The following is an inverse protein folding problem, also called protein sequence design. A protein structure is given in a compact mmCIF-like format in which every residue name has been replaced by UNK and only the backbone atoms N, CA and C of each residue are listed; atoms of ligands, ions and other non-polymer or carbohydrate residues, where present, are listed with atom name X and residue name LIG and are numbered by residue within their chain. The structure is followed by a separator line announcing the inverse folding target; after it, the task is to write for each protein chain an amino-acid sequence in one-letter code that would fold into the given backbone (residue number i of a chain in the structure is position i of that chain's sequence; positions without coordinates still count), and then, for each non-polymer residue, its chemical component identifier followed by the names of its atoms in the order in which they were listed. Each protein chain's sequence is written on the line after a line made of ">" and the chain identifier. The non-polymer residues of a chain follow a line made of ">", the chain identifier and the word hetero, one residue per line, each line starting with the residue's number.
data_IF_546175900774
#
_entry.id   IF_546175900774
#
_cell.length_a   1.000
_cell.length_b   1.000
_cell.length_c   1.000
_cell.angle_alpha   90.00
_cell.angle_beta   90.00
_cell.angle_gamma   90.00
#
_symmetry.space_group_name_H-M   'P 1'
#
loop_
_entity.id
_entity.type
_entity.pdbx_description
1 polymer ?
#
# COMPACT_ATOMS: atom_id res chain seq x y z
N UNK A 1 3.74 -36.40 -3.46
CA UNK A 1 2.80 -35.70 -4.36
C UNK A 1 3.56 -34.08 -4.39
N UNK A 2 3.04 -33.35 -5.26
CA UNK A 2 4.37 -32.25 -5.61
C UNK A 2 3.16 -31.12 -5.18
N UNK A 3 3.82 -30.17 -4.30
CA UNK A 3 3.12 -29.32 -3.84
C UNK A 3 2.27 -27.98 -4.73
N UNK A 4 0.98 -27.49 -4.28
CA UNK A 4 0.50 -26.86 -5.44
C UNK A 4 1.47 -25.61 -5.87
N UNK A 5 1.72 -25.26 -7.09
CA UNK A 5 2.31 -23.82 -7.45
C UNK A 5 1.85 -22.85 -6.38
N UNK A 6 3.44 -22.08 -6.05
CA UNK A 6 2.64 -20.93 -4.99
C UNK A 6 2.49 -19.66 -5.89
N UNK A 7 1.09 -18.75 -5.13
CA UNK A 7 0.12 -18.08 -6.06
C UNK A 7 1.18 -17.26 -6.26
N UNK A 8 0.75 -16.34 -7.85
CA UNK A 8 1.42 -15.49 -8.10
C UNK A 8 3.08 -15.71 -8.64
N UNK A 9 2.99 -16.85 -9.15
CA UNK A 9 4.08 -17.23 -9.63
C UNK A 9 4.23 -17.58 -11.32
N UNK A 10 4.47 -16.94 -12.27
CA UNK A 10 4.20 -16.99 -13.81
C UNK A 10 5.63 -17.78 -14.68
N UNK A 11 5.51 -18.61 -15.65
CA UNK A 11 6.69 -18.92 -16.11
C UNK A 11 7.01 -17.65 -17.41
N UNK A 12 7.30 -17.28 -17.62
CA UNK A 12 7.31 -16.41 -19.14
C UNK A 12 7.93 -17.61 -20.17
N UNK A 13 7.00 -16.35 -21.09
CA UNK A 13 6.68 -17.87 -22.38
C UNK A 13 8.51 -17.50 -23.22
N UNK A 14 8.92 -16.55 -22.69
CA UNK A 14 10.58 -16.81 -23.31
C UNK A 14 11.36 -17.52 -23.21
N UNK A 15 11.11 -17.77 -21.38
CA UNK A 15 12.08 -18.97 -20.65
C UNK A 15 11.50 -20.31 -20.81
N UNK A 16 10.59 -20.74 -21.49
CA UNK A 16 9.40 -22.00 -22.10
C UNK A 16 10.84 -22.96 -22.81
N UNK A 17 11.63 -22.04 -23.74
CA UNK A 17 12.60 -22.96 -24.78
C UNK A 17 13.57 -23.01 -24.16
N UNK A 18 14.30 -21.97 -23.20
CA UNK A 18 15.30 -22.39 -22.14
C UNK A 18 15.02 -23.61 -21.05
N UNK A 19 13.86 -23.43 -20.30
CA UNK A 19 13.30 -24.77 -19.79
C UNK A 19 13.19 -26.02 -19.99
N UNK A 20 12.75 -26.08 -21.10
CA UNK A 20 12.97 -27.39 -22.18
C UNK A 20 14.02 -27.88 -22.47
N UNK A 21 14.99 -26.58 -23.39
CA UNK A 21 16.47 -27.21 -23.18
C UNK A 21 17.17 -27.77 -21.96
N UNK A 22 17.28 -26.97 -20.62
CA UNK A 22 18.19 -26.96 -19.63
C UNK A 22 17.05 -28.69 -19.14
N UNK A 23 15.68 -29.27 -19.19
CA UNK A 23 15.27 -29.92 -18.68
C UNK A 23 15.91 -31.40 -19.53
N UNK A 24 15.98 -31.29 -20.92
CA UNK A 24 16.47 -32.28 -21.85
C UNK A 24 18.03 -32.17 -21.67
N UNK A 25 18.97 -31.55 -21.10
CA UNK A 25 20.11 -31.50 -20.53
C UNK A 25 20.66 -31.90 -19.79
N UNK A 26 19.27 -32.33 -18.68
CA UNK A 26 19.42 -32.76 -17.19
C UNK A 26 19.88 -34.07 -17.28
N UNK A 27 20.92 -34.47 -16.32
CA UNK A 27 21.11 -35.95 -15.75
C UNK A 27 19.80 -36.83 -15.77
N UNK A 28 19.24 -35.74 -14.69
CA UNK A 28 17.58 -36.49 -13.97
C UNK A 28 16.48 -36.70 -14.91
N UNK A 29 16.40 -35.95 -16.01
CA UNK A 29 15.60 -36.50 -17.07
C UNK A 29 15.88 -37.89 -17.59
N UNK A 30 16.88 -38.44 -17.83
CA UNK A 30 17.74 -40.03 -18.22
C UNK A 30 17.30 -40.79 -16.90
N UNK A 31 17.83 -40.27 -15.60
CA UNK A 31 17.59 -41.09 -14.71
C UNK A 31 16.37 -41.38 -13.59
N UNK A 32 15.26 -40.79 -14.18
CA UNK A 32 14.06 -40.71 -13.66
C UNK A 32 13.26 -42.02 -14.07
N UNK A 33 13.21 -42.84 -13.29
CA UNK A 33 12.60 -44.01 -13.17
C UNK A 33 10.65 -44.26 -13.29
N UNK A 34 10.53 -43.03 -12.95
CA UNK A 34 8.87 -43.44 -12.86
C UNK A 34 8.34 -41.36 -13.57
N UNK A 35 7.47 -41.77 -13.93
CA UNK A 35 6.72 -40.29 -14.34
C UNK A 35 6.62 -39.15 -13.21
N UNK A 36 6.50 -39.60 -11.73
CA UNK A 36 6.67 -38.90 -11.00
C UNK A 36 7.75 -37.89 -10.61
N UNK A 37 8.88 -38.24 -10.95
CA UNK A 37 10.16 -37.93 -10.75
C UNK A 37 10.62 -37.63 -11.91
N UNK A 38 10.18 -37.49 -12.91
CA UNK A 38 10.33 -37.37 -14.06
C UNK A 38 9.52 -35.52 -14.03
N UNK A 39 8.25 -35.36 -13.41
CA UNK A 39 7.43 -34.29 -13.16
C UNK A 39 8.10 -33.63 -12.17
N UNK A 40 8.94 -34.00 -11.31
CA UNK A 40 9.83 -33.60 -10.49
C UNK A 40 10.71 -32.94 -10.34
N UNK A 41 11.50 -33.48 -11.84
CA UNK A 41 12.75 -32.88 -12.30
C UNK A 41 12.15 -32.15 -12.88
N UNK A 42 11.23 -31.31 -13.97
CA UNK A 42 10.84 -30.80 -14.49
C UNK A 42 10.20 -29.35 -13.60
N UNK A 43 9.85 -29.62 -13.02
CA UNK A 43 9.28 -28.83 -11.89
C UNK A 43 10.14 -27.97 -11.20
N UNK A 44 11.34 -28.50 -10.96
CA UNK A 44 12.56 -27.80 -10.32
C UNK A 44 13.29 -26.85 -11.16
N UNK A 45 13.69 -27.62 -12.29
CA UNK A 45 13.88 -26.50 -13.56
C UNK A 45 12.88 -25.85 -14.28
N UNK A 46 11.73 -25.44 -14.11
CA UNK A 46 10.58 -24.81 -14.33
C UNK A 46 10.65 -23.40 -13.25
N UNK A 47 10.65 -23.78 -11.81
CA UNK A 47 11.63 -23.20 -10.30
C UNK A 47 12.02 -22.22 -11.02
N UNK A 48 13.66 -22.21 -11.16
CA UNK A 48 14.72 -21.45 -11.50
C UNK A 48 14.48 -20.41 -12.50
N UNK A 49 12.86 -20.28 -13.71
CA UNK A 49 13.07 -19.70 -14.78
C UNK A 49 11.53 -19.09 -14.00
N UNK A 50 10.60 -19.45 -13.44
CA UNK A 50 9.51 -18.59 -12.46
C UNK A 50 9.67 -17.74 -12.14
N UNK A 51 9.09 -16.59 -12.34
CA UNK A 51 9.21 -15.19 -11.98
C UNK A 51 8.04 -14.80 -10.96
N UNK A 52 8.16 -14.04 -10.13
CA UNK A 52 7.03 -13.55 -9.73
C UNK A 52 6.18 -12.39 -9.91
N UNK A 53 4.94 -12.56 -10.05
CA UNK A 53 4.16 -11.24 -10.40
C UNK A 53 4.69 -10.06 -9.56
N UNK A 54 4.76 -9.23 -10.36
CA UNK A 54 5.38 -8.05 -9.26
C UNK A 54 3.84 -7.36 -9.36
N UNK A 55 3.15 -6.94 -7.76
CA UNK A 55 2.04 -6.25 -7.97
C UNK A 55 2.43 -5.28 -8.97
N UNK A 56 1.27 -4.99 -9.33
CA UNK A 56 1.33 -3.53 -10.58
C UNK A 56 1.97 -2.01 -9.54
N UNK A 57 2.22 -1.22 -10.25
CA UNK A 57 2.34 -0.08 -9.27
C UNK A 57 0.96 0.33 -9.41
N UNK A 58 0.43 1.12 -8.38
CA UNK A 58 -1.03 1.51 -7.89
C UNK A 58 -0.84 2.39 -8.43
N UNK A 59 -1.79 3.23 -9.39
CA UNK A 59 -1.25 4.90 -10.01
C UNK A 59 -1.38 5.80 -8.74
N UNK A 60 -0.19 6.29 -8.35
CA UNK A 60 -0.75 7.72 -7.32
C UNK A 60 -2.08 8.41 -7.45
N UNK A 61 -2.57 8.74 -6.43
CA UNK A 61 -4.10 9.24 -5.94
C UNK A 61 -3.20 10.56 -6.87
N UNK A 62 -4.83 10.72 -7.97
CA UNK A 62 -4.17 11.82 -9.07
C UNK A 62 -4.73 13.55 -8.47
N UNK A 63 -4.95 13.43 -6.84
CA UNK A 63 -5.00 14.60 -6.06
C UNK A 63 -3.50 15.19 -5.13
N UNK A 64 -2.80 14.29 -5.70
CA UNK A 64 -1.53 14.00 -4.56
C UNK A 64 -0.48 15.04 -5.49
N UNK A 65 -0.79 16.30 -5.26
CA UNK A 65 0.28 17.32 -6.13
C UNK A 65 1.82 17.21 -5.32
N UNK A 66 2.78 18.19 -6.07
CA UNK A 66 4.29 18.70 -5.09
C UNK A 66 4.05 19.12 -4.08
N UNK A 67 2.47 20.13 -4.07
CA UNK A 67 2.47 21.25 -2.84
C UNK A 67 2.01 20.15 -1.81
N UNK A 68 1.33 18.99 -1.72
CA UNK A 68 0.66 18.25 -0.88
C UNK A 68 2.16 17.10 -0.34
N UNK A 69 3.12 17.29 -1.58
CA UNK A 69 3.87 16.09 -0.61
C UNK A 69 4.96 16.79 0.00
N UNK A 70 5.38 18.72 -0.37
CA UNK A 70 6.31 19.53 0.06
C UNK A 70 5.59 19.44 1.59
N UNK A 71 4.13 19.67 1.64
CA UNK A 71 3.76 19.82 3.26
C UNK A 71 3.67 18.71 3.79
N UNK A 72 3.61 17.68 3.53
CA UNK A 72 4.09 16.38 4.24
C UNK A 72 5.23 15.71 4.49
N UNK A 73 6.37 16.35 3.80
CA UNK A 73 7.39 16.22 4.17
C UNK A 73 7.83 17.50 5.11
N UNK A 74 7.61 18.28 5.20
CA UNK A 74 7.79 19.45 6.53
C UNK A 74 7.26 19.04 7.64
N UNK A 75 6.01 18.79 7.79
CA UNK A 75 5.17 17.63 9.02
C UNK A 75 6.15 16.66 9.31
N UNK A 76 6.91 15.89 8.29
CA UNK A 76 7.29 14.76 8.60
C UNK A 76 8.68 15.38 9.60
N UNK A 77 9.54 16.31 8.35
CA UNK A 77 10.55 16.92 9.18
C UNK A 77 10.03 17.28 10.69
N UNK A 78 9.06 17.92 10.94
CA UNK A 78 8.66 18.88 12.58
C UNK A 78 8.57 17.74 13.44
N UNK A 79 8.24 16.73 12.86
CA UNK A 79 8.05 15.35 13.91
C UNK A 79 9.00 14.45 14.20
N UNK A 80 10.02 14.43 13.24
CA UNK A 80 11.56 13.91 13.19
C UNK A 80 12.59 14.92 14.05
N UNK A 81 12.25 16.32 14.41
CA UNK A 81 12.74 17.52 14.94
C UNK A 81 12.32 17.20 16.24
N UNK A 82 10.64 17.06 16.63
CA UNK A 82 10.67 16.69 18.13
C UNK A 82 10.78 16.15 19.21
N UNK A 83 11.17 14.73 17.90
CA UNK A 83 11.30 13.42 18.53
C UNK A 83 12.76 13.24 18.66
N UNK A 84 13.95 14.06 18.22
CA UNK A 84 14.90 14.35 18.75
C UNK A 84 14.74 15.31 19.52
N UNK A 85 14.41 16.56 20.38
CA UNK A 85 14.27 16.94 21.33
C UNK A 85 13.75 16.15 22.95
N UNK A 86 12.67 15.09 22.39
CA UNK A 86 11.79 14.20 23.77
C UNK A 86 13.02 13.93 23.96
N UNK A 87 14.10 13.22 23.72
CA UNK A 87 14.99 12.68 24.06
C UNK A 87 15.98 13.52 24.70
N UNK A 88 16.01 14.82 24.70
CA UNK A 88 17.28 15.52 25.01
C UNK A 88 16.64 16.63 26.11
N UNK A 89 15.57 15.81 26.96
CA UNK A 89 14.90 16.71 28.25
C UNK A 89 15.27 18.02 28.38
N UNK A 90 15.30 18.81 27.18
CA UNK A 90 14.43 20.61 27.20
C UNK A 90 13.09 20.46 27.02
N UNK A 91 12.72 20.69 28.12
CA UNK A 91 10.59 20.76 28.14
C UNK A 91 10.48 21.99 27.00
N UNK A 92 11.46 23.30 27.56
CA UNK A 92 10.65 24.41 26.42
C UNK A 92 10.62 24.30 25.17
N UNK A 93 12.07 24.59 24.73
CA UNK A 93 12.42 24.21 22.86
C UNK A 93 11.28 22.28 22.41
N UNK A 94 11.18 21.46 23.45
CA UNK A 94 10.13 20.34 23.25
C UNK A 94 8.95 21.08 23.27
N UNK A 95 7.84 21.44 23.78
CA UNK A 95 7.08 22.71 23.61
C UNK A 95 6.99 22.89 22.48
N UNK A 96 7.87 24.04 22.05
CA UNK A 96 7.49 24.81 20.67
C UNK A 96 7.57 23.84 19.69
N UNK A 97 8.78 22.90 19.80
CA UNK A 97 8.41 22.30 18.67
C UNK A 97 7.30 21.30 18.23
N UNK A 98 6.84 20.64 19.25
CA UNK A 98 5.15 20.18 19.32
C UNK A 98 4.68 20.61 18.81
N UNK A 99 4.10 22.57 18.75
CA UNK A 99 3.66 23.43 18.40
C UNK A 99 3.76 23.30 17.07
N UNK A 100 4.96 23.48 16.88
CA UNK A 100 5.37 23.93 15.18
C UNK A 100 4.88 22.47 14.12
N UNK A 101 5.21 21.00 14.93
CA UNK A 101 4.54 19.97 14.84
C UNK A 101 2.87 19.76 14.06
N UNK A 102 2.07 20.50 15.20
CA UNK A 102 1.04 20.67 15.53
C UNK A 102 0.35 21.82 13.95
N UNK A 103 0.60 22.40 13.97
CA UNK A 103 0.82 23.79 12.45
C UNK A 103 0.82 22.67 11.94
N UNK A 104 2.41 22.48 10.88
CA UNK A 104 2.41 21.68 10.17
C UNK A 104 0.99 20.52 9.84
N UNK A 105 1.20 20.08 10.76
CA UNK A 105 -0.39 18.42 10.88
C UNK A 105 -1.27 18.97 10.67
N UNK A 106 -2.05 20.59 10.92
CA UNK A 106 -3.25 20.76 10.92
C UNK A 106 -3.36 21.11 9.27
N UNK A 107 -1.96 21.88 9.02
CA UNK A 107 -1.80 22.69 7.39
C UNK A 107 -2.04 21.47 6.30
N UNK A 108 -0.86 20.44 6.52
CA UNK A 108 -1.80 19.36 5.59
C UNK A 108 -2.47 18.67 5.74
N UNK A 109 -3.35 18.43 6.70
CA UNK A 109 -4.49 18.00 6.54
C UNK A 109 -5.40 18.77 6.04
N UNK A 110 -5.74 20.43 6.35
CA UNK A 110 -6.51 20.82 5.68
C UNK A 110 -6.38 21.09 3.98
N UNK A 111 -4.82 20.84 4.25
CA UNK A 111 -4.57 20.89 2.70
C UNK A 111 -5.39 19.99 1.94
N UNK A 112 -4.81 18.91 2.19
CA UNK A 112 -5.34 17.33 1.78
C UNK A 112 -6.58 17.30 1.50
N UNK A 113 -7.90 18.04 2.61
CA UNK A 113 -9.45 17.94 2.35
C UNK A 113 -9.64 18.85 1.38
N UNK A 114 -8.88 20.04 0.91
CA UNK A 114 -9.15 20.68 0.31
C UNK A 114 -8.95 20.18 -1.39
N UNK A 115 -7.61 19.40 -1.54
CA UNK A 115 -7.24 18.59 -3.01
C UNK A 115 -8.50 17.56 -3.28
N UNK A 116 -9.13 16.55 -2.00
CA UNK A 116 -9.93 16.34 -2.62
C UNK A 116 -11.35 16.25 -2.54
N UNK A 117 -11.65 17.12 -1.98
CA UNK A 117 -12.36 17.93 -2.30
C UNK A 117 -12.90 18.63 -3.93
N UNK A 118 -12.17 19.15 -4.14
CA UNK A 118 -11.71 20.04 -5.76
C UNK A 118 -11.74 18.73 -6.91
N UNK A 119 -11.30 18.01 -6.20
CA UNK A 119 -10.65 16.40 -7.34
C UNK A 119 -12.07 15.73 -7.43
N UNK A 120 -12.89 15.50 -6.26
CA UNK A 120 -14.37 15.05 -6.25
C UNK A 120 -15.19 15.80 -7.16
N UNK A 121 -14.98 17.16 -6.63
CA UNK A 121 -15.91 18.53 -7.58
C UNK A 121 -15.59 18.51 -9.25
N UNK A 122 -14.25 17.69 -9.80
CA UNK A 122 -13.83 18.08 -11.15
C UNK A 122 -14.56 16.59 -11.56
N UNK A 123 -14.16 15.30 -11.04
CA UNK A 123 -14.91 14.08 -11.44
C UNK A 123 -16.41 14.13 -11.60
N UNK A 124 -17.26 14.39 -10.40
CA UNK A 124 -18.78 14.33 -10.88
C UNK A 124 -18.73 15.64 -11.95
N UNK A 125 -18.13 16.74 -12.15
CA UNK A 125 -18.27 17.81 -13.54
C UNK A 125 -18.07 17.04 -14.49
N UNK A 126 -16.93 15.88 -14.75
CA UNK A 126 -16.43 15.22 -15.78
C UNK A 126 -17.62 14.27 -16.25
N UNK A 127 -18.03 13.54 -15.09
CA UNK A 127 -18.99 12.80 -14.81
C UNK A 127 -20.42 12.92 -15.81
N UNK A 128 -20.72 14.14 -15.16
CA UNK A 128 -22.24 14.40 -15.84
C UNK A 128 -21.81 15.25 -17.73
N UNK A 129 -20.51 15.75 -17.77
CA UNK A 129 -20.31 15.95 -19.54
C UNK A 129 -20.52 14.80 -20.64
N UNK A 130 -19.88 13.60 -19.51
CA UNK A 130 -20.14 12.30 -20.37
C UNK A 130 -21.51 11.62 -20.88
N UNK A 131 -22.83 12.06 -21.29
CA UNK A 131 -23.83 12.11 -21.31
C UNK A 131 -24.56 10.93 -21.06
N UNK A 132 -25.14 10.15 -22.33
CA UNK A 132 -24.94 8.55 -22.13
C UNK A 132 -24.71 7.63 -21.08
N UNK A 133 -23.36 7.58 -20.76
CA UNK A 133 -22.66 6.74 -20.10
C UNK A 133 -22.58 7.36 -18.04
N UNK A 134 -22.98 8.79 -18.49
CA UNK A 134 -22.75 9.24 -16.56
C UNK A 134 -23.34 8.77 -15.84
N UNK A 135 -24.55 8.17 -15.96
CA UNK A 135 -25.36 7.46 -14.39
C UNK A 135 -24.12 6.20 -14.03
N UNK A 136 -23.84 5.68 -15.10
CA UNK A 136 -23.28 4.06 -14.97
C UNK A 136 -21.99 4.95 -14.27
N UNK A 137 -20.81 5.51 -14.42
CA UNK A 137 -19.81 6.26 -13.96
C UNK A 137 -19.86 6.64 -12.54
N UNK A 138 -20.69 7.41 -12.47
CA UNK A 138 -21.82 8.32 -10.77
C UNK A 138 -21.82 6.92 -10.01
N UNK A 139 -22.45 5.85 -10.23
CA UNK A 139 -22.98 5.02 -9.79
C UNK A 139 -21.53 3.44 -9.38
N UNK A 140 -20.64 3.99 -10.51
CA UNK A 140 -19.63 3.09 -10.24
C UNK A 140 -18.13 3.97 -9.06
N UNK A 141 -18.47 4.94 -9.38
CA UNK A 141 -17.94 6.38 -8.48
C UNK A 141 -18.43 6.21 -6.87
N UNK A 142 -19.63 5.96 -6.98
CA UNK A 142 -20.04 6.16 -5.46
C UNK A 142 -19.65 4.99 -4.86
N UNK A 143 -19.99 3.27 -4.83
CA UNK A 143 -19.09 2.03 -4.83
C UNK A 143 -18.14 1.96 -5.27
N UNK A 144 -16.83 2.91 -5.35
CA UNK A 144 -16.02 3.21 -5.17
C UNK A 144 -15.37 3.55 -3.68
N UNK A 145 -16.49 4.58 -3.06
CA UNK A 145 -15.93 5.64 -2.11
C UNK A 145 -16.20 3.89 -1.38
N UNK A 146 -17.67 3.63 -1.02
CA UNK A 146 -17.52 2.29 -0.07
C UNK A 146 -16.69 1.53 0.30
N UNK A 147 -15.72 1.31 -0.76
CA UNK A 147 -15.05 -0.21 -0.85
C UNK A 147 -13.03 0.69 -0.27
N UNK A 148 -13.21 2.06 -0.24
CA UNK A 148 -12.32 2.88 0.43
C UNK A 148 -12.09 2.67 1.63
N UNK A 149 -13.54 2.61 2.36
CA UNK A 149 -13.57 3.18 3.92
C UNK A 149 -12.58 1.92 4.93
N UNK A 150 -11.95 2.42 5.43
CA UNK A 150 -11.10 0.74 6.09
C UNK A 150 -12.76 0.41 7.07
N UNK A 151 -12.60 -0.74 7.51
CA UNK A 151 -13.33 -1.63 8.82
C UNK A 151 -13.34 -0.61 9.63
N UNK A 152 -14.72 -0.24 10.40
CA UNK A 152 -14.55 0.71 11.62
C UNK A 152 -13.30 -0.02 12.65
N UNK A 153 -12.40 0.89 12.74
CA UNK A 153 -11.48 0.36 13.63
C UNK A 153 -12.66 0.30 15.44
N UNK A 154 -12.46 -1.12 15.82
CA UNK A 154 -12.95 -1.31 17.11
C UNK A 154 -12.49 -0.24 17.89
N UNK A 155 -14.29 0.07 18.44
CA UNK A 155 -13.64 1.41 19.78
C UNK A 155 -13.31 0.42 20.30
N UNK A 156 -11.49 1.25 21.20
CA UNK A 156 -11.17 1.24 21.73
C UNK A 156 -11.16 1.95 23.17
N UNK A 157 -12.69 1.69 23.97
CA UNK A 157 -12.67 2.00 25.51
C UNK A 157 -11.55 2.26 25.82
N UNK A 158 -11.18 3.79 25.93
CA UNK A 158 -10.93 4.67 26.97
C UNK A 158 -11.11 4.87 28.54
N UNK A 159 -10.64 3.79 28.86
CA UNK A 159 -11.53 3.37 30.50
C UNK A 159 -11.16 4.85 31.23
N UNK A 160 -12.04 5.37 31.81
CA UNK A 160 -11.80 6.69 32.67
C UNK A 160 -11.24 6.09 33.76
N UNK A 161 -9.20 5.92 34.03
CA UNK A 161 -9.19 5.85 35.16
C UNK A 161 -9.31 7.12 36.52
N UNK A 162 -10.42 7.36 37.08
CA UNK A 162 -10.39 8.31 38.12
C UNK A 162 -9.66 7.75 39.79
N UNK A 163 -8.64 8.28 39.61
CA UNK A 163 -7.74 7.85 40.95
C UNK A 163 -7.65 8.73 41.43
N UNK A 164 -9.32 8.64 42.84
CA UNK A 164 -9.59 9.52 43.86
C UNK A 164 -8.02 10.04 44.81
N UNK A 165 -7.56 11.02 45.37
CA UNK A 165 -6.53 10.69 46.12
C UNK A 165 -6.65 12.36 47.08
N UNK A 166 -7.41 12.11 48.46
CA UNK A 166 -8.06 12.49 49.18
C UNK A 166 -7.18 12.20 50.29
N UNK A 167 -6.44 12.88 51.22
CA UNK A 167 -6.11 12.72 52.18
C UNK A 167 -5.16 14.08 52.92
N UNK A 168 -6.01 15.00 53.51
CA UNK A 168 -5.79 15.08 54.76
C UNK A 168 -4.46 15.78 55.12
#
# INVERSE_FOLDING_TARGET
>A
MSPPPRRGMYLPSKSVERVAKDFESSPQRRESRSYSEFMRALDAVMRTQMVQERPGRRPQNPWWDKEVEVAWKERRQANREHRRFVKGLDTEVCAEKWAVYLDRKHKVQTLIQCKIADYNLRLIQSIRQEGRSAAHKFWTYIRSLDRAAPPATSSHRCGNGATSRRAL
#
